data_IF_921426643701
#
_entry.id   IF_921426643701
#
_cell.length_a   1.000
_cell.length_b   1.000
_cell.length_c   1.000
_cell.angle_alpha   90.00
_cell.angle_beta   90.00
_cell.angle_gamma   90.00
#
_symmetry.space_group_name_H-M   'P 1'
#
loop_
_entity.id
_entity.type
_entity.pdbx_description
1 polymer ?
#
# COMPACT_ATOMS: atom_id res chain seq x y z
N UNK A 1 58.08 -41.89 -58.71
CA UNK A 1 57.11 -42.66 -58.46
C UNK A 1 57.23 -42.23 -56.81
N UNK A 2 56.46 -40.86 -56.54
CA UNK A 2 56.30 -40.09 -55.06
C UNK A 2 55.78 -38.75 -55.64
N UNK A 3 54.57 -38.70 -56.33
CA UNK A 3 53.40 -37.45 -55.97
C UNK A 3 52.04 -38.26 -56.41
N UNK A 4 51.64 -39.15 -56.15
CA UNK A 4 50.28 -40.17 -55.77
C UNK A 4 50.18 -39.99 -54.51
N UNK A 5 50.56 -40.35 -53.21
CA UNK A 5 50.29 -40.46 -52.66
C UNK A 5 49.75 -39.37 -51.11
N UNK A 6 49.93 -38.30 -51.45
CA UNK A 6 49.57 -36.46 -50.68
C UNK A 6 48.11 -36.47 -51.19
N UNK A 7 47.02 -37.20 -52.07
CA UNK A 7 45.71 -36.06 -52.35
C UNK A 7 44.83 -37.44 -51.38
N UNK A 8 45.23 -38.15 -50.99
CA UNK A 8 43.89 -39.56 -50.45
C UNK A 8 43.56 -38.61 -48.54
N UNK A 9 44.64 -38.29 -48.34
CA UNK A 9 44.69 -37.90 -46.91
C UNK A 9 44.10 -36.61 -46.63
N UNK A 10 43.33 -35.94 -47.45
CA UNK A 10 43.12 -34.35 -47.08
C UNK A 10 41.19 -34.59 -46.80
N UNK A 11 40.64 -35.27 -47.50
CA UNK A 11 39.01 -35.99 -47.92
C UNK A 11 38.91 -36.62 -46.43
N UNK A 12 39.42 -36.52 -45.81
CA UNK A 12 38.56 -37.49 -44.35
C UNK A 12 38.58 -36.53 -43.48
N UNK A 13 38.52 -35.48 -43.26
CA UNK A 13 39.15 -34.20 -42.02
C UNK A 13 37.94 -33.47 -41.65
N UNK A 14 37.03 -33.14 -43.12
CA UNK A 14 36.17 -32.05 -42.67
C UNK A 14 34.38 -33.26 -42.23
N UNK A 15 34.27 -33.74 -41.97
CA UNK A 15 33.03 -34.45 -42.04
C UNK A 15 32.38 -34.29 -40.40
N UNK A 16 33.27 -33.99 -39.45
CA UNK A 16 32.62 -33.91 -38.00
C UNK A 16 32.85 -32.98 -37.46
N UNK A 17 31.91 -32.29 -37.24
CA UNK A 17 31.23 -31.38 -36.92
C UNK A 17 30.00 -30.37 -37.55
N UNK A 18 29.12 -30.88 -37.61
CA UNK A 18 28.00 -30.50 -38.08
C UNK A 18 27.38 -30.79 -36.45
N UNK A 19 27.59 -30.61 -35.27
CA UNK A 19 26.50 -30.92 -34.39
C UNK A 19 25.24 -29.96 -34.93
N UNK A 20 24.17 -30.39 -34.63
CA UNK A 20 22.87 -29.35 -35.33
C UNK A 20 22.43 -28.94 -34.09
N UNK A 21 22.71 -27.23 -34.05
CA UNK A 21 22.00 -26.36 -33.07
C UNK A 21 21.03 -26.73 -32.64
N UNK A 22 20.14 -27.26 -33.11
CA UNK A 22 19.00 -27.78 -32.67
C UNK A 22 18.50 -28.43 -31.43
N UNK A 23 19.50 -29.38 -30.34
CA UNK A 23 19.51 -29.49 -29.25
C UNK A 23 19.97 -29.00 -27.97
N UNK A 24 19.51 -27.27 -28.25
CA UNK A 24 19.68 -26.58 -27.25
C UNK A 24 18.79 -25.75 -27.16
N UNK A 25 17.53 -25.97 -27.51
CA UNK A 25 16.47 -25.08 -27.29
C UNK A 25 15.58 -25.77 -25.99
N UNK A 26 16.47 -25.27 -24.74
CA UNK A 26 15.72 -26.46 -23.53
C UNK A 26 14.36 -25.47 -23.62
N UNK A 27 13.82 -26.25 -23.15
CA UNK A 27 12.38 -26.13 -23.35
C UNK A 27 12.03 -25.14 -21.80
N UNK A 28 12.64 -23.88 -21.69
CA UNK A 28 12.50 -22.93 -20.78
C UNK A 28 10.84 -22.53 -20.72
N UNK A 29 10.47 -23.89 -19.90
CA UNK A 29 9.11 -23.30 -19.12
C UNK A 29 8.82 -21.91 -19.06
N UNK A 30 8.04 -20.92 -19.88
CA UNK A 30 7.71 -19.83 -19.40
C UNK A 30 8.06 -19.15 -17.79
N UNK A 31 8.75 -18.28 -17.98
CA UNK A 31 9.52 -18.25 -16.11
C UNK A 31 8.64 -17.12 -15.75
N UNK A 32 7.54 -17.28 -14.31
CA UNK A 32 6.70 -16.66 -14.32
C UNK A 32 6.77 -15.04 -13.13
N UNK A 33 5.96 -14.50 -14.23
CA UNK A 33 4.98 -14.19 -14.80
C UNK A 33 5.02 -14.70 -16.34
N UNK A 34 4.09 -14.76 -17.22
CA UNK A 34 4.29 -15.21 -18.65
C UNK A 34 2.87 -14.72 -19.27
N UNK A 35 2.17 -14.02 -18.48
CA UNK A 35 0.96 -13.37 -19.06
C UNK A 35 0.94 -11.78 -18.21
N UNK A 36 -0.01 -10.67 -18.30
CA UNK A 36 -0.40 -10.05 -17.80
C UNK A 36 -0.70 -10.27 -16.36
N UNK A 37 -0.52 -9.89 -15.17
CA UNK A 37 -1.15 -9.73 -13.68
C UNK A 37 -1.76 -8.87 -13.42
N UNK A 38 -3.39 -8.92 -13.08
CA UNK A 38 -4.32 -8.41 -12.52
C UNK A 38 -3.87 -7.39 -11.29
N UNK A 39 -4.05 -6.49 -10.69
CA UNK A 39 -3.66 -5.82 -9.55
C UNK A 39 -4.89 -5.25 -9.25
N UNK A 40 -5.59 -5.93 -7.74
CA UNK A 40 -7.19 -5.09 -7.68
C UNK A 40 -6.89 -4.06 -6.24
N UNK A 41 -7.28 -2.89 -6.66
CA UNK A 41 -7.09 -2.15 -5.54
C UNK A 41 -8.45 -1.63 -5.12
N UNK A 42 -8.51 -2.31 -3.36
CA UNK A 42 -9.52 -1.54 -2.50
C UNK A 42 -10.41 -0.43 -2.36
N UNK A 43 -9.57 0.63 -2.78
CA UNK A 43 -9.84 1.93 -2.66
C UNK A 43 -10.34 2.73 -4.03
N UNK A 44 -10.12 3.46 -3.92
CA UNK A 44 -10.82 4.55 -5.42
C UNK A 44 -9.75 4.93 -5.98
N UNK A 45 -9.63 5.65 -7.20
CA UNK A 45 -8.84 5.98 -7.78
C UNK A 45 -7.92 7.20 -7.80
N UNK A 46 -6.92 7.45 -7.32
CA UNK A 46 -6.06 8.35 -6.78
C UNK A 46 -5.81 8.80 -5.37
N UNK A 47 -6.02 7.30 -4.29
CA UNK A 47 -5.33 7.33 -3.51
C UNK A 47 -3.87 6.70 -3.71
N UNK A 48 -3.49 6.25 -2.62
CA UNK A 48 -2.26 6.18 -2.16
C UNK A 48 -1.93 4.30 -2.92
N UNK A 49 -2.74 3.74 -2.14
CA UNK A 49 -3.30 2.22 -2.75
C UNK A 49 -2.56 2.05 -4.33
N UNK A 50 -3.63 3.58 -4.99
CA UNK A 50 -3.52 2.79 -6.97
C UNK A 50 -2.04 4.40 -7.39
N UNK A 51 -1.83 5.10 -6.37
CA UNK A 51 -0.28 6.06 -6.72
C UNK A 51 0.37 5.09 -6.68
N UNK A 52 0.72 4.08 -5.61
CA UNK A 52 2.00 3.34 -5.74
C UNK A 52 1.59 2.25 -6.21
N UNK A 53 0.77 1.72 -6.62
CA UNK A 53 0.82 0.40 -7.59
C UNK A 53 0.74 1.20 -8.95
N UNK A 54 0.47 2.54 -9.59
CA UNK A 54 0.93 3.07 -10.84
C UNK A 54 2.40 3.20 -10.97
N UNK A 55 3.41 3.42 -9.94
CA UNK A 55 4.48 3.48 -10.01
C UNK A 55 5.30 2.35 -10.27
N UNK A 56 4.85 1.35 -9.70
CA UNK A 56 5.19 -0.41 -9.65
C UNK A 56 5.07 -0.67 -11.27
N UNK A 57 4.16 -0.28 -11.98
CA UNK A 57 3.82 -0.55 -13.61
C UNK A 57 5.14 -0.76 -13.98
N UNK A 58 5.79 0.35 -14.01
CA UNK A 58 6.96 0.46 -15.08
C UNK A 58 7.84 -0.56 -14.80
N UNK A 59 8.28 -0.47 -13.75
CA UNK A 59 9.07 -0.98 -13.18
C UNK A 59 8.89 -3.58 -13.35
N UNK A 60 7.83 -3.53 -13.39
CA UNK A 60 7.12 -4.81 -13.15
C UNK A 60 6.95 -4.99 -14.95
N UNK A 61 7.04 -3.96 -15.59
CA UNK A 61 6.61 -4.09 -17.21
C UNK A 61 8.58 -4.92 -17.77
N UNK A 62 9.49 -3.36 -17.04
CA UNK A 62 11.20 -3.98 -17.38
C UNK A 62 11.30 -5.08 -16.72
N UNK A 63 11.20 -5.76 -15.55
CA UNK A 63 11.82 -6.12 -15.01
C UNK A 63 10.99 -7.94 -15.88
N UNK A 64 9.52 -7.81 -16.27
CA UNK A 64 8.96 -9.22 -16.07
C UNK A 64 8.85 -9.33 -18.18
N UNK A 65 8.62 -8.24 -18.73
CA UNK A 65 8.28 -8.00 -19.95
C UNK A 65 6.56 -8.07 -20.08
N UNK A 66 5.88 -7.96 -18.93
CA UNK A 66 4.57 -8.43 -18.77
C UNK A 66 4.36 -7.14 -18.05
N UNK A 67 2.71 -6.63 -18.52
CA UNK A 67 1.98 -6.04 -17.92
C UNK A 67 1.02 -5.89 -16.33
N UNK A 68 1.16 -4.84 -15.38
CA UNK A 68 0.90 -4.83 -14.29
C UNK A 68 -0.90 -4.54 -14.41
N UNK A 69 -1.69 -5.23 -14.35
CA UNK A 69 -3.21 -4.59 -15.11
C UNK A 69 -3.61 -3.56 -13.35
N UNK A 70 -4.20 -2.67 -13.33
CA UNK A 70 -4.16 -1.97 -12.07
C UNK A 70 -5.73 -2.11 -12.44
N UNK A 71 -6.76 -2.51 -11.63
CA UNK A 71 -8.50 -2.26 -11.28
C UNK A 71 -8.80 -2.09 -9.90
N UNK A 72 -9.93 -1.36 -9.97
CA UNK A 72 -10.26 -0.79 -8.70
C UNK A 72 -11.65 -0.92 -8.49
N UNK A 73 -11.47 -1.52 -6.76
CA UNK A 73 -12.70 -2.09 -6.21
C UNK A 73 -13.09 -1.68 -4.99
N UNK A 74 -13.10 -0.50 -4.66
CA UNK A 74 -13.37 0.33 -3.48
C UNK A 74 -14.93 -0.17 -3.05
N UNK A 75 -14.66 0.30 -1.45
CA UNK A 75 -16.08 -0.26 -0.66
C UNK A 75 -15.79 -1.20 0.79
N UNK A 76 -16.52 -0.16 1.58
CA UNK A 76 -16.66 -1.13 2.87
C UNK A 76 -15.13 -0.68 3.60
N UNK A 77 -14.08 0.46 3.07
CA UNK A 77 -13.28 0.58 3.65
C UNK A 77 -12.16 -0.30 3.10
N UNK A 78 -12.30 -1.10 2.26
CA UNK A 78 -11.84 -2.06 1.40
C UNK A 78 -12.39 -3.35 1.59
N UNK A 79 -13.59 -3.81 2.44
CA UNK A 79 -14.07 -5.20 2.90
C UNK A 79 -14.05 -5.77 1.45
N UNK A 80 -15.06 -4.90 0.52
CA UNK A 80 -15.64 -5.49 -0.91
C UNK A 80 -14.57 -6.43 -1.30
N UNK A 81 -13.82 -5.90 -1.55
CA UNK A 81 -12.49 -7.31 -1.99
C UNK A 81 -12.16 -7.95 -0.97
N UNK A 82 -11.50 -7.75 -0.19
CA UNK A 82 -11.35 -8.77 0.68
C UNK A 82 -11.87 -9.86 1.12
N UNK A 83 -13.18 -9.44 0.72
CA UNK A 83 -14.64 -10.93 1.00
C UNK A 83 -14.06 -11.83 -0.19
N UNK A 84 -13.99 -11.09 -1.54
CA UNK A 84 -14.25 -12.00 -2.74
C UNK A 84 -12.70 -12.43 -2.96
N UNK A 85 -11.66 -11.93 -2.02
CA UNK A 85 -10.37 -12.25 -2.28
C UNK A 85 -9.85 -13.74 -2.87
N UNK A 86 -10.56 -15.06 -1.76
CA UNK A 86 -10.27 -16.28 -1.81
C UNK A 86 -10.66 -17.12 -2.86
N UNK A 87 -11.91 -16.03 -3.54
CA UNK A 87 -12.82 -16.17 -4.90
C UNK A 87 -12.35 -16.07 -6.37
N UNK A 88 -10.77 -15.47 -6.37
CA UNK A 88 -10.16 -15.18 -7.30
C UNK A 88 -9.49 -16.42 -7.50
N UNK A 89 -8.99 -16.64 -9.01
CA UNK A 89 -8.05 -17.99 -8.99
C UNK A 89 -6.66 -17.67 -8.36
N UNK A 90 -6.38 -18.87 -7.91
CA UNK A 90 -5.08 -19.04 -7.46
C UNK A 90 -3.87 -19.15 -8.07
N UNK A 91 -3.97 -19.21 -9.03
CA UNK A 91 -2.50 -19.27 -9.94
C UNK A 91 -1.70 -18.04 -10.22
N UNK A 92 -1.87 -17.13 -9.32
CA UNK A 92 -0.95 -16.14 -9.12
C UNK A 92 -1.11 -15.19 -10.21
N UNK A 93 -1.75 -14.82 -10.66
CA UNK A 93 -2.34 -13.66 -11.74
C UNK A 93 -3.39 -12.69 -11.15
N UNK A 94 -3.79 -13.28 -9.96
CA UNK A 94 -4.90 -11.81 -9.81
C UNK A 94 -4.08 -11.84 -7.91
N UNK A 95 -3.62 -10.62 -7.69
CA UNK A 95 -2.87 -9.74 -6.82
C UNK A 95 -3.64 -8.96 -6.49
N UNK A 96 -4.15 -8.91 -5.15
CA UNK A 96 -5.28 -7.72 -4.54
C UNK A 96 -4.02 -6.87 -3.59
N UNK A 97 -4.17 -5.63 -3.18
CA UNK A 97 -3.97 -4.75 -2.17
C UNK A 97 -4.25 -5.00 -1.06
N UNK A 98 -3.22 -5.00 -0.08
CA UNK A 98 -3.68 -4.57 1.50
C UNK A 98 -3.14 -3.24 2.46
N UNK A 99 -4.21 -3.33 3.27
CA UNK A 99 -3.63 -1.77 3.99
C UNK A 99 -3.54 -2.92 5.47
N UNK A 100 -3.28 -2.46 6.73
CA UNK A 100 -3.15 -2.22 7.69
C UNK A 100 -2.89 -1.01 8.09
N UNK A 101 -3.98 -0.33 9.48
CA UNK A 101 -4.71 -1.50 10.00
C UNK A 101 -6.09 -1.96 9.29
N UNK A 102 -6.35 -1.73 8.08
CA UNK A 102 -8.17 -1.69 7.34
C UNK A 102 -8.31 -3.27 7.69
N UNK A 103 -7.44 -4.42 6.97
CA UNK A 103 -7.57 -5.90 7.09
C UNK A 103 -7.61 -6.14 8.59
N UNK A 104 -6.98 -5.60 9.84
CA UNK A 104 -7.82 -6.10 10.80
C UNK A 104 -8.83 -5.51 11.22
N UNK A 105 -9.08 -4.41 11.19
CA UNK A 105 -10.23 -3.50 11.71
C UNK A 105 -11.61 -3.91 11.00
N UNK A 106 -11.88 -4.16 9.62
CA UNK A 106 -13.15 -4.52 8.91
C UNK A 106 -13.48 -5.77 9.61
N UNK A 107 -13.27 -6.82 10.25
CA UNK A 107 -13.56 -7.83 10.59
C UNK A 107 -14.56 -7.43 11.77
N UNK A 108 -14.07 -6.25 12.83
CA UNK A 108 -15.04 -6.07 13.58
C UNK A 108 -15.83 -4.98 13.33
N UNK A 109 -16.40 -4.40 12.02
CA UNK A 109 -17.25 -3.72 11.50
C UNK A 109 -18.17 -4.56 10.78
N UNK A 110 -17.92 -5.70 10.42
CA UNK A 110 -19.08 -6.59 9.51
C UNK A 110 -18.42 -7.30 8.44
N UNK A 111 -17.23 -6.79 7.95
CA UNK A 111 -16.39 -7.66 7.04
C UNK A 111 -16.64 -9.53 7.43
N UNK A 112 -17.07 -10.16 5.98
CA UNK A 112 -16.95 -11.58 5.94
C UNK A 112 -15.75 -12.15 6.37
N UNK A 113 -14.63 -12.02 5.38
CA UNK A 113 -13.06 -12.12 5.49
C UNK A 113 -12.84 -12.15 7.30
N UNK A 114 -12.15 -13.00 7.08
CA UNK A 114 -11.14 -13.16 8.94
C UNK A 114 -10.02 -12.99 8.40
N UNK A 115 -9.45 -11.52 9.22
CA UNK A 115 -7.91 -11.13 9.01
C UNK A 115 -6.33 -12.49 8.70
N UNK A 116 -6.76 -13.36 8.95
CA UNK A 116 -6.25 -14.63 9.45
C UNK A 116 -6.30 -15.70 7.63
N UNK A 117 -7.39 -15.02 6.96
CA UNK A 117 -7.80 -15.94 5.70
C UNK A 117 -7.19 -14.45 4.49
N UNK A 118 -6.35 -13.54 4.70
CA UNK A 118 -5.43 -12.76 3.88
C UNK A 118 -4.33 -13.22 3.66
N UNK A 119 -3.39 -13.74 2.55
CA UNK A 119 -2.45 -14.53 2.57
C UNK A 119 -1.80 -13.09 1.97
N UNK A 120 -1.03 -12.36 2.38
CA UNK A 120 -0.25 -11.58 2.42
C UNK A 120 1.28 -11.85 1.63
N UNK A 121 1.85 -11.10 0.86
CA UNK A 121 3.06 -11.68 -0.31
C UNK A 121 4.15 -10.87 0.15
N UNK A 122 3.95 -9.39 0.12
CA UNK A 122 4.64 -8.60 0.36
C UNK A 122 4.36 -7.07 0.63
N UNK A 123 5.11 -6.25 1.74
CA UNK A 123 4.38 -5.41 2.14
C UNK A 123 5.53 -4.02 1.93
N UNK A 124 5.23 -3.14 0.78
CA UNK A 124 6.35 -2.29 0.53
C UNK A 124 6.43 -0.95 0.70
N UNK A 125 5.37 -0.20 1.79
CA UNK A 125 5.47 0.89 2.20
C UNK A 125 4.51 1.26 3.29
N UNK A 126 4.96 1.92 4.33
CA UNK A 126 4.43 2.38 5.19
C UNK A 126 4.03 4.24 5.06
N UNK A 127 3.05 4.66 5.66
CA UNK A 127 2.48 6.31 4.99
C UNK A 127 1.93 6.87 6.66
N UNK A 128 2.41 7.45 6.98
CA UNK A 128 1.90 8.16 8.63
C UNK A 128 0.72 9.17 8.55
N UNK A 129 -0.52 8.75 9.11
CA UNK A 129 -1.74 9.57 9.02
C UNK A 129 -1.13 11.38 9.49
N UNK A 130 -2.05 12.35 9.38
CA UNK A 130 -1.76 13.26 8.92
C UNK A 130 -3.15 14.26 9.47
N UNK A 131 -2.82 15.29 10.14
CA UNK A 131 -4.34 16.21 10.28
C UNK A 131 -3.66 17.09 8.86
N UNK A 132 -5.22 17.62 8.24
CA UNK A 132 -4.99 18.08 6.91
C UNK A 132 -6.53 19.10 7.08
N UNK A 133 -6.00 20.39 6.85
CA UNK A 133 -7.23 21.44 6.50
C UNK A 133 -6.74 21.71 5.21
N UNK A 134 -7.96 22.50 4.59
CA UNK A 134 -7.83 23.77 3.26
C UNK A 134 -6.70 24.39 3.69
N UNK A 135 -6.15 25.30 3.19
CA UNK A 135 -4.77 25.80 2.45
C UNK A 135 -5.79 27.21 3.15
N UNK A 136 -6.96 27.96 2.80
CA UNK A 136 -7.57 28.65 3.46
C UNK A 136 -8.17 28.47 4.46
N UNK A 137 -8.21 27.47 5.33
CA UNK A 137 -8.85 27.29 6.56
C UNK A 137 -8.36 28.09 7.68
N UNK A 138 -9.46 29.05 8.58
CA UNK A 138 -9.05 29.64 9.91
C UNK A 138 -8.15 28.81 10.87
N UNK A 139 -7.86 27.51 10.60
CA UNK A 139 -7.19 26.51 11.60
C UNK A 139 -5.23 26.75 10.84
N UNK A 140 -4.60 27.62 11.20
CA UNK A 140 -3.05 27.54 11.17
C UNK A 140 -2.35 26.58 11.54
N UNK A 141 -2.61 26.04 12.92
CA UNK A 141 -2.47 25.34 14.03
C UNK A 141 -2.78 24.33 14.37
N UNK A 142 -2.35 22.82 14.84
CA UNK A 142 -3.21 22.01 15.50
C UNK A 142 -4.25 22.37 16.75
N UNK A 143 -3.14 23.43 17.56
CA UNK A 143 -3.57 24.15 18.84
C UNK A 143 -4.98 24.71 18.48
N UNK A 144 -5.02 25.85 17.72
CA UNK A 144 -6.46 26.29 17.18
C UNK A 144 -7.43 25.27 16.71
N UNK A 145 -7.39 24.01 16.12
CA UNK A 145 -8.20 23.59 15.83
C UNK A 145 -8.76 22.72 16.77
N UNK A 146 -7.89 22.46 17.81
CA UNK A 146 -8.02 21.54 19.30
C UNK A 146 -8.78 22.99 20.08
N UNK A 147 -8.68 23.88 20.62
CA UNK A 147 -9.44 24.82 21.06
C UNK A 147 -10.96 25.38 20.31
N UNK A 148 -11.03 25.62 18.92
CA UNK A 148 -12.27 25.62 18.60
C UNK A 148 -13.15 23.79 18.85
N UNK A 149 -12.62 23.35 18.70
CA UNK A 149 -12.75 21.80 18.69
C UNK A 149 -13.96 21.84 20.17
N UNK A 150 -13.17 22.29 21.27
CA UNK A 150 -13.40 22.22 22.56
C UNK A 150 -14.64 23.14 23.00
N UNK A 151 -14.49 23.93 22.53
CA UNK A 151 -15.36 25.69 22.79
C UNK A 151 -16.86 25.27 21.80
N UNK A 152 -16.29 24.40 20.60
CA UNK A 152 -17.87 23.97 19.93
C UNK A 152 -17.71 22.27 19.82
N UNK A 153 -18.03 21.50 20.59
CA UNK A 153 -18.24 20.24 20.73
C UNK A 153 -19.01 19.55 19.16
N UNK A 154 -18.95 18.48 18.98
CA UNK A 154 -19.41 17.88 17.36
C UNK A 154 -19.00 18.86 15.59
N UNK A 155 -18.89 20.26 16.21
CA UNK A 155 -18.44 21.30 14.96
C UNK A 155 -17.35 20.89 14.06
N UNK A 156 -16.34 20.40 14.73
CA UNK A 156 -15.24 20.10 13.31
C UNK A 156 -15.61 18.32 12.90
N UNK A 157 -15.87 18.54 11.68
CA UNK A 157 -16.14 16.93 10.90
C UNK A 157 -15.04 16.92 10.23
N UNK A 158 -14.42 16.00 10.42
CA UNK A 158 -13.21 14.94 10.27
C UNK A 158 -14.00 14.27 8.55
N UNK A 159 -13.01 14.20 7.40
CA UNK A 159 -13.20 13.17 6.91
C UNK A 159 -12.40 12.04 6.80
N UNK A 160 -12.17 11.06 6.23
CA UNK A 160 -11.14 10.16 6.10
C UNK A 160 -11.64 9.10 5.06
N UNK A 161 -10.06 8.03 4.54
CA UNK A 161 -10.45 6.55 3.58
C UNK A 161 -11.28 5.72 4.20
N UNK A 162 -12.18 5.57 5.03
CA UNK A 162 -13.11 5.00 5.37
C UNK A 162 -13.14 4.56 6.70
N UNK A 163 -14.67 4.24 7.48
CA UNK A 163 -14.54 3.31 8.51
C UNK A 163 -13.41 2.27 8.88
N UNK A 164 -12.97 2.25 10.14
CA UNK A 164 -12.59 1.14 10.25
C UNK A 164 -10.63 1.14 9.20
N UNK A 165 -10.55 2.47 8.93
CA UNK A 165 -8.94 3.07 8.43
C UNK A 165 -8.44 3.33 9.29
N UNK A 166 -6.57 3.35 9.26
CA UNK A 166 -6.24 4.01 9.89
C UNK A 166 -6.47 5.76 10.36
N UNK A 167 -6.73 6.18 9.39
CA UNK A 167 -7.61 7.48 9.31
C UNK A 167 -8.54 7.25 10.74
N UNK A 168 -9.35 6.51 10.31
CA UNK A 168 -10.55 6.78 11.85
C UNK A 168 -10.22 6.49 13.09
N UNK A 169 -9.58 5.05 13.01
CA UNK A 169 -8.98 4.99 14.19
C UNK A 169 -8.10 6.18 15.01
N UNK A 170 -7.31 6.81 13.90
CA UNK A 170 -6.11 8.16 14.42
C UNK A 170 -6.93 9.31 14.79
N UNK A 171 -8.34 10.03 14.48
CA UNK A 171 -9.07 10.19 14.60
C UNK A 171 -10.34 9.93 16.31
N UNK A 172 -10.56 8.45 16.72
CA UNK A 172 -11.19 8.75 17.64
C UNK A 172 -10.24 8.35 18.91
N UNK A 173 -8.40 8.11 18.18
CA UNK A 173 -7.71 8.04 19.44
C UNK A 173 -7.24 9.85 19.85
N UNK A 174 -7.12 10.11 18.88
CA UNK A 174 -7.41 12.02 18.93
C UNK A 174 -8.31 12.63 19.84
N UNK A 175 -9.33 12.51 19.77
CA UNK A 175 -10.29 13.10 20.01
C UNK A 175 -10.52 12.88 21.66
N UNK A 176 -10.14 11.82 22.11
CA UNK A 176 -9.80 10.73 23.02
C UNK A 176 -8.59 11.48 24.29
N UNK A 177 -8.30 11.65 23.42
CA UNK A 177 -6.51 11.92 24.44
C UNK A 177 -6.59 13.67 24.62
N UNK A 178 -7.26 14.81 23.26
CA UNK A 178 -7.25 15.73 22.88
C UNK A 178 -8.47 16.44 23.77
N UNK A 179 -9.56 15.32 24.56
CA UNK A 179 -10.49 15.73 25.17
C UNK A 179 -11.73 16.71 24.17
N UNK A 180 -11.49 16.16 23.08
CA UNK A 180 -12.35 17.14 22.28
C UNK A 180 -13.78 16.34 21.50
N UNK A 181 -14.60 16.59 21.23
CA UNK A 181 -15.91 15.72 20.38
C UNK A 181 -15.48 16.41 18.96
N UNK A 182 -15.45 15.41 17.98
CA UNK A 182 -15.43 15.53 16.47
C UNK A 182 -15.97 14.56 15.85
N UNK A 183 -16.99 14.87 14.23
CA UNK A 183 -17.46 14.24 13.36
C UNK A 183 -16.50 13.08 12.54
N UNK A 184 -16.59 12.04 12.51
CA UNK A 184 -15.77 11.98 10.91
C UNK A 184 -16.98 10.89 10.19
N UNK A 185 -16.92 11.39 8.62
CA UNK A 185 -17.00 11.42 7.47
C UNK A 185 -16.57 10.36 6.85
N UNK A 186 -16.78 9.08 6.60
CA UNK A 186 -15.79 8.06 5.45
C UNK A 186 -15.87 8.37 4.32
N UNK A 187 -14.91 8.28 3.55
CA UNK A 187 -14.97 8.35 2.00
C UNK A 187 -14.54 6.68 1.87
N UNK A 188 -14.80 6.68 0.00
CA UNK A 188 -14.03 5.35 -0.92
C UNK A 188 -12.26 5.94 -1.17
N UNK A 189 -12.06 6.31 -0.39
CA UNK A 189 -10.28 6.49 0.30
C UNK A 189 -9.89 8.07 -0.27
N UNK A 190 -8.65 8.38 -0.04
CA UNK A 190 -7.98 9.70 -0.03
C UNK A 190 -8.28 10.52 -0.10
N UNK A 191 -8.16 10.29 -2.08
CA UNK A 191 -8.38 11.55 -2.40
C UNK A 191 -9.89 11.69 -3.12
N UNK A 192 -11.18 10.50 -2.74
CA UNK A 192 -11.99 11.10 -2.49
C UNK A 192 -12.44 11.94 -1.22
N UNK A 193 -12.01 11.65 0.21
CA UNK A 193 -11.88 12.09 1.48
C UNK A 193 -11.40 14.32 0.94
N UNK A 194 -9.74 14.00 0.51
CA UNK A 194 -9.30 15.74 0.04
C UNK A 194 -10.22 16.10 -0.64
N UNK A 195 -10.78 15.61 -2.09
CA UNK A 195 -11.87 15.91 -2.45
C UNK A 195 -13.00 17.06 -1.94
N UNK A 196 -13.23 16.37 -0.51
CA UNK A 196 -14.60 16.61 -0.41
C UNK A 196 -13.79 18.14 0.72
N UNK A 197 -12.54 17.87 1.36
CA UNK A 197 -12.25 18.47 2.55
C UNK A 197 -11.79 20.21 1.17
N UNK A 198 -11.25 20.25 0.28
CA UNK A 198 -11.21 21.22 -0.59
C UNK A 198 -12.96 22.01 -1.13
N UNK A 199 -13.51 20.95 -1.45
CA UNK A 199 -15.03 21.58 -1.73
C UNK A 199 -15.73 22.30 -0.18
N UNK A 200 -15.06 22.33 0.60
CA UNK A 200 -15.40 22.86 1.70
C UNK A 200 -16.72 21.94 2.48
N UNK A 201 -16.74 20.55 2.18
CA UNK A 201 -17.87 19.61 2.69
C UNK A 201 -17.40 18.72 3.98
N UNK A 202 -15.98 19.28 4.26
CA UNK A 202 -15.50 19.05 5.70
C UNK A 202 -15.29 19.91 6.13
N UNK A 203 -14.73 20.07 7.53
CA UNK A 203 -13.31 21.15 8.19
C UNK A 203 -12.12 20.80 7.73
N UNK A 204 -11.77 19.77 8.31
CA UNK A 204 -10.27 18.84 8.32
C UNK A 204 -11.23 17.59 7.80
N UNK A 205 -9.43 16.90 7.37
CA UNK A 205 -9.26 15.95 6.82
C UNK A 205 -8.26 15.08 8.09
N UNK A 206 -8.40 13.36 8.41
CA UNK A 206 -7.47 12.48 8.89
C UNK A 206 -7.11 11.64 7.82
N UNK A 207 -5.74 12.39 6.75
CA UNK A 207 -4.75 11.90 5.78
C UNK A 207 -3.97 11.22 5.92
N UNK A 208 -3.05 11.35 4.97
CA UNK A 208 -1.78 10.71 5.17
C UNK A 208 -0.24 12.03 4.70
N UNK A 209 0.75 11.94 4.73
CA UNK A 209 1.40 12.63 4.34
C UNK A 209 1.81 12.70 3.01
N UNK A 210 1.25 11.44 2.30
CA UNK A 210 1.33 11.87 1.11
C UNK A 210 0.34 13.23 0.53
N UNK A 211 -0.60 13.28 1.39
CA UNK A 211 -1.36 14.30 0.74
C UNK A 211 -0.82 16.05 0.58
N UNK A 212 0.12 16.25 1.41
CA UNK A 212 0.94 17.85 1.25
C UNK A 212 1.38 17.79 0.73
N UNK A 213 2.10 16.36 -0.48
CA UNK A 213 2.90 16.61 -1.54
C UNK A 213 1.99 16.29 -3.18
N UNK A 214 0.94 15.86 -2.64
CA UNK A 214 -0.04 15.32 -3.81
C UNK A 214 -0.87 16.92 -4.39
N UNK A 215 -0.95 17.74 -3.41
CA UNK A 215 -2.22 18.35 -2.78
C UNK A 215 -1.55 20.27 -2.29
N UNK A 216 -0.19 20.28 -2.75
CA UNK A 216 0.61 20.82 -2.40
C UNK A 216 0.29 22.60 -1.98
N UNK A 217 -1.04 23.04 -2.95
CA UNK A 217 -1.60 24.19 -3.33
C UNK A 217 -3.28 24.13 -2.24
N UNK A 218 -3.44 23.27 -2.21
CA UNK A 218 -4.88 23.38 -1.49
C UNK A 218 -5.14 22.58 -0.11
N UNK A 219 -3.72 22.55 0.47
CA UNK A 219 -3.83 22.07 1.67
C UNK A 219 -2.94 22.12 2.55
N UNK A 220 -3.02 22.13 3.83
CA UNK A 220 -2.09 22.32 5.10
C UNK A 220 -2.17 21.23 5.76
N UNK A 221 -0.66 20.73 6.16
CA UNK A 221 -0.70 19.93 7.79
C UNK A 221 -0.54 20.53 8.41
N UNK A 222 -0.89 20.12 9.68
CA UNK A 222 -1.09 20.54 10.99
C UNK A 222 -0.81 19.88 11.58
N UNK A 223 -0.41 19.10 11.88
CA UNK A 223 0.52 17.35 12.41
C UNK A 223 0.79 16.10 12.19
N UNK A 224 1.47 15.92 11.75
CA UNK A 224 2.23 14.35 11.50
C UNK A 224 2.42 13.33 12.47
N UNK A 225 1.35 11.99 11.99
CA UNK A 225 1.91 10.98 13.24
C UNK A 225 2.91 10.03 13.08
N UNK A 226 4.16 11.02 13.35
CA UNK A 226 5.44 10.18 13.35
C UNK A 226 6.07 10.67 14.54
N UNK A 227 6.97 9.33 14.72
CA UNK A 227 7.99 9.90 16.16
C UNK A 227 9.02 10.92 16.30
N UNK A 228 9.28 11.45 14.80
CA UNK A 228 10.27 12.38 14.29
C UNK A 228 9.74 13.24 13.23
N UNK A 229 9.77 14.55 12.92
CA UNK A 229 9.50 15.34 12.15
C UNK A 229 9.92 14.78 10.72
N UNK A 230 8.81 14.92 9.66
CA UNK A 230 9.20 14.14 8.21
C UNK A 230 9.85 15.25 7.61
N UNK A 231 11.18 14.54 6.99
CA UNK A 231 12.15 15.90 6.14
C UNK A 231 11.42 16.73 5.23
N UNK A 232 10.06 16.28 5.04
CA UNK A 232 9.69 16.70 3.88
C UNK A 232 8.50 17.50 4.71
N UNK A 233 8.39 18.03 4.98
CA UNK A 233 7.36 18.62 6.01
C UNK A 233 8.60 18.97 7.81
N UNK A 234 9.27 19.97 7.77
CA UNK A 234 10.28 20.08 8.80
C UNK A 234 9.53 20.90 9.71
N UNK A 235 8.67 22.23 8.95
CA UNK A 235 7.78 23.27 9.83
C UNK A 235 6.85 22.24 10.44
N UNK A 236 6.12 21.16 10.01
CA UNK A 236 4.94 20.14 10.75
C UNK A 236 4.92 19.57 11.50
N UNK A 237 4.70 19.59 12.75
CA UNK A 237 4.70 19.45 14.17
C UNK A 237 4.82 17.99 14.38
N UNK A 238 4.93 16.96 15.00
CA UNK A 238 4.52 15.48 15.13
C UNK A 238 3.15 15.34 16.23
N UNK A 239 2.34 14.55 16.85
CA UNK A 239 1.60 14.80 17.90
C UNK A 239 2.22 14.52 18.76
N UNK A 240 3.16 13.76 18.98
CA UNK A 240 4.24 13.45 20.12
C UNK A 240 4.53 15.15 20.59
N UNK A 241 5.21 16.27 19.66
CA UNK A 241 5.52 17.15 20.06
C UNK A 241 4.94 18.86 20.61
N UNK A 242 2.73 17.89 20.02
CA UNK A 242 1.84 18.56 20.69
C UNK A 242 1.43 17.91 22.13
N UNK A 243 2.57 16.72 22.45
CA UNK A 243 1.75 16.31 23.82
C UNK A 243 0.46 14.89 23.51
N UNK A 244 0.49 14.73 22.23
CA UNK A 244 -0.27 13.51 22.20
C UNK A 244 0.53 12.41 21.73
N UNK A 245 0.73 11.05 22.41
CA UNK A 245 1.33 10.14 22.42
C UNK A 245 0.68 9.10 20.89
N UNK A 246 0.53 10.33 19.67
CA UNK A 246 -0.30 8.96 18.42
C UNK A 246 0.73 9.15 17.33
N UNK A 247 1.15 8.23 17.27
CA UNK A 247 2.25 7.29 16.44
C UNK A 247 1.24 6.58 15.16
N UNK A 248 0.82 6.37 14.10
CA UNK A 248 -0.40 6.15 13.51
C UNK A 248 -0.36 6.06 11.74
N UNK A 249 -0.25 5.00 11.31
CA UNK A 249 -0.49 5.46 9.68
C UNK A 249 -0.79 3.71 9.08
N UNK A 250 -0.43 3.68 7.99
CA UNK A 250 -0.92 2.77 6.80
C UNK A 250 0.75 2.12 6.50
N UNK A 251 0.42 0.61 6.69
CA UNK A 251 1.03 -0.30 5.67
C UNK A 251 0.61 -0.32 4.57
N UNK A 252 1.09 -1.07 3.72
CA UNK A 252 0.82 -1.05 2.21
C UNK A 252 1.23 -2.20 1.64
N UNK A 253 0.58 -3.22 1.00
CA UNK A 253 1.18 -4.51 0.57
C UNK A 253 0.66 -5.12 -0.98
N UNK A 254 0.68 -6.29 -1.02
CA UNK A 254 0.52 -7.13 -1.89
C UNK A 254 -0.68 -8.60 -1.18
N UNK A 255 -1.66 -8.97 -1.56
CA UNK A 255 -1.71 -10.28 -1.28
C UNK A 255 -2.67 -10.97 -2.58
N UNK A 256 -2.48 -12.22 -2.22
CA UNK A 256 -3.30 -13.55 -3.46
C UNK A 256 -4.02 -14.54 -2.57
N UNK A 257 -5.01 -14.85 -3.25
CA UNK A 257 -5.74 -15.93 -2.88
C UNK A 257 -5.15 -16.96 -1.94
N UNK A 258 -5.73 -17.64 -1.08
CA UNK A 258 -4.90 -18.58 -0.18
C UNK A 258 -4.99 -19.78 -1.10
N UNK A 259 -5.31 -20.35 -2.20
CA UNK A 259 -5.16 -21.21 -3.17
C UNK A 259 -3.34 -21.19 -4.09
N UNK A 260 -2.90 -19.80 -3.64
CA UNK A 260 -2.30 -19.94 -4.45
C UNK A 260 -0.95 -20.37 -4.04
N UNK A 261 -0.19 -21.49 -4.71
CA UNK A 261 1.26 -22.19 -4.54
C UNK A 261 2.31 -21.08 -3.89
N UNK A 262 3.13 -22.10 -3.05
CA UNK A 262 4.50 -21.69 -1.76
C UNK A 262 5.11 -21.14 -3.26
N UNK A 263 5.63 -21.49 -4.04
CA UNK A 263 6.07 -21.19 -5.58
C UNK A 263 6.20 -19.61 -5.56
N UNK A 264 5.17 -19.72 -6.09
CA UNK A 264 4.25 -18.46 -7.03
C UNK A 264 4.15 -17.42 -6.20
N UNK A 265 3.92 -17.27 -4.59
CA UNK A 265 4.16 -16.64 -3.58
C UNK A 265 5.71 -15.89 -3.44
N UNK A 266 6.19 -16.82 -3.46
CA UNK A 266 7.37 -16.64 -3.30
C UNK A 266 8.21 -15.60 -4.61
N UNK A 267 7.80 -16.15 -5.74
CA UNK A 267 8.53 -15.62 -7.17
C UNK A 267 7.70 -14.49 -7.18
N UNK A 268 6.64 -14.12 -6.50
CA UNK A 268 5.99 -12.43 -6.27
C UNK A 268 6.33 -11.66 -5.57
N UNK A 269 6.73 -12.50 -4.22
CA UNK A 269 7.57 -11.49 -2.96
C UNK A 269 8.83 -11.35 -3.47
N UNK A 270 9.80 -12.15 -4.01
CA UNK A 270 10.98 -11.62 -4.84
C UNK A 270 10.88 -10.20 -5.91
N UNK A 271 9.73 -10.53 -6.76
CA UNK A 271 9.55 -9.24 -8.23
C UNK A 271 9.26 -8.24 -7.04
N UNK A 272 8.69 -7.86 -6.35
CA UNK A 272 8.10 -6.88 -5.73
C UNK A 272 9.16 -6.53 -4.59
N UNK A 273 10.15 -6.86 -3.82
CA UNK A 273 10.79 -6.46 -3.51
C UNK A 273 12.39 -5.85 -3.84
N UNK A 274 12.35 -6.90 -5.37
CA UNK A 274 13.19 -6.13 -6.60
C UNK A 274 13.34 -4.80 -6.87
N UNK A 275 11.29 -4.72 -7.20
CA UNK A 275 10.78 -3.45 -7.60
C UNK A 275 11.46 -2.38 -6.50
N UNK A 276 10.83 -2.89 -5.33
CA UNK A 276 10.63 -1.74 -3.96
C UNK A 276 12.19 -1.34 -3.42
N UNK A 277 13.14 -2.40 -3.70
CA UNK A 277 14.81 -1.76 -3.83
C UNK A 277 15.55 -0.78 -4.89
N UNK A 278 15.03 -1.07 -5.67
CA UNK A 278 15.17 -0.21 -7.09
C UNK A 278 15.11 1.17 -6.46
N UNK A 279 16.21 2.00 -6.82
CA UNK A 279 16.76 3.17 -6.37
C UNK A 279 15.65 4.57 -6.77
N UNK A 280 15.33 4.44 -7.96
CA UNK A 280 14.92 5.65 -8.99
C UNK A 280 13.32 5.06 -8.20
N UNK A 281 13.05 3.77 -8.04
CA UNK A 281 11.28 3.37 -7.31
C UNK A 281 11.49 4.01 -5.68
N UNK A 282 12.67 3.88 -4.81
CA UNK A 282 12.63 4.30 -4.09
C UNK A 282 12.45 5.81 -3.56
N UNK A 283 13.30 6.64 -4.40
CA UNK A 283 13.22 7.79 -4.56
C UNK A 283 11.63 8.62 -4.64
N UNK A 284 11.51 8.34 -5.87
CA UNK A 284 10.21 8.21 -6.25
C UNK A 284 8.93 8.48 -5.21
N UNK A 285 8.92 7.43 -4.60
CA UNK A 285 8.32 6.76 -2.91
C UNK A 285 8.58 7.98 -2.03
N UNK A 286 9.63 7.98 -2.23
CA UNK A 286 9.95 9.32 -0.81
C UNK A 286 9.69 10.54 -1.42
N UNK A 287 9.99 11.19 -2.33
CA UNK A 287 9.48 12.29 -3.19
C UNK A 287 8.20 12.40 -2.96
N UNK A 288 6.86 11.62 -3.03
CA UNK A 288 5.65 11.56 -2.87
C UNK A 288 5.54 11.20 -1.18
N UNK A 289 6.02 11.35 -0.37
CA UNK A 289 6.07 11.23 1.18
C UNK A 289 5.51 9.64 1.72
N UNK A 290 6.30 8.70 0.45
CA UNK A 290 5.70 7.51 1.38
C UNK A 290 7.23 6.64 1.87
N UNK A 291 6.86 5.90 3.41
CA UNK A 291 8.07 5.66 3.52
C UNK A 291 8.37 3.89 3.00
N UNK A 292 9.37 3.63 2.51
CA UNK A 292 9.71 2.35 2.22
C UNK A 292 9.57 1.57 2.79
N UNK A 293 9.24 0.19 3.30
CA UNK A 293 9.57 -0.96 3.88
C UNK A 293 9.92 -2.16 3.26
N UNK A 294 10.51 -2.84 3.36
CA UNK A 294 10.45 -4.38 2.72
C UNK A 294 10.26 -5.74 3.70
N UNK A 295 9.21 -6.20 4.13
CA UNK A 295 8.46 -7.63 4.25
C UNK A 295 8.07 -8.10 3.52
N UNK A 296 9.21 -9.45 3.20
CA UNK A 296 8.54 -10.11 2.30
C UNK A 296 7.87 -11.33 2.65
N UNK A 297 7.50 -12.49 1.80
CA UNK A 297 7.12 -13.68 2.22
C UNK A 297 8.15 -14.31 2.76
N UNK A 298 8.05 -15.29 3.87
CA UNK A 298 6.57 -15.36 4.86
C UNK A 298 6.61 -14.47 5.62
N UNK A 299 7.68 -13.94 6.32
CA UNK A 299 7.76 -12.41 7.30
C UNK A 299 6.23 -11.75 7.01
N UNK A 300 5.70 -11.68 5.92
CA UNK A 300 4.10 -10.83 6.22
C UNK A 300 3.06 -11.63 7.09
N UNK A 301 2.86 -12.60 7.16
CA UNK A 301 2.08 -12.90 7.85
C UNK A 301 2.63 -13.00 9.32
N UNK A 302 3.74 -13.35 9.71
CA UNK A 302 3.96 -13.00 11.27
C UNK A 302 3.87 -11.24 11.69
N UNK A 303 4.64 -10.57 10.75
CA UNK A 303 4.01 -9.24 10.92
C UNK A 303 2.63 -8.83 11.19
N UNK A 304 1.80 -9.86 10.06
CA UNK A 304 0.34 -9.00 10.78
C UNK A 304 -0.40 -9.42 11.62
N UNK A 305 1.03 -10.82 12.20
CA UNK A 305 -0.33 -11.22 13.36
C UNK A 305 0.21 -10.18 14.23
N UNK A 306 1.48 -10.19 14.86
CA UNK A 306 1.96 -9.33 15.44
C UNK A 306 1.41 -7.57 15.86
N UNK A 307 0.64 -6.88 14.59
CA UNK A 307 0.15 -6.13 14.62
C UNK A 307 -1.32 -6.11 14.39
N UNK A 308 -1.82 -7.15 14.19
CA UNK A 308 -3.26 -7.38 14.99
C UNK A 308 -3.55 -6.93 16.34
N UNK A 309 -2.78 -7.82 17.30
CA UNK A 309 -2.38 -7.49 18.62
C UNK A 309 -2.74 -5.97 19.09
N UNK A 310 -1.50 -5.42 18.60
CA UNK A 310 -1.72 -3.94 18.48
C UNK A 310 -3.11 -3.21 18.34
N UNK A 311 -3.64 -3.56 17.24
CA UNK A 311 -4.67 -2.67 16.31
C UNK A 311 -5.44 -3.05 17.18
N UNK A 312 -6.09 -4.57 17.45
CA UNK A 312 -7.25 -4.54 18.12
C UNK A 312 -7.34 -3.93 19.51
N UNK A 313 -6.10 -4.01 20.35
CA UNK A 313 -5.62 -3.38 21.56
C UNK A 313 -6.17 -1.77 21.31
N UNK A 314 -5.89 -1.19 20.23
CA UNK A 314 -5.85 0.45 20.44
C UNK A 314 -7.37 0.56 19.64
N UNK A 315 -8.17 -0.66 19.09
CA UNK A 315 -9.23 -0.14 18.91
C UNK A 315 -10.17 -0.61 19.99
N UNK A 316 -10.20 -1.40 20.88
CA UNK A 316 -11.00 -1.96 22.28
C UNK A 316 -10.82 -0.45 23.32
N UNK A 317 -9.73 0.03 23.14
CA UNK A 317 -9.43 1.52 23.83
C UNK A 317 -10.10 2.36 23.56
N UNK A 318 -10.69 2.40 22.46
CA UNK A 318 -11.82 3.70 21.50
C UNK A 318 -12.72 3.24 21.54
N UNK A 319 -13.44 1.83 21.52
CA UNK A 319 -15.00 1.57 21.39
C UNK A 319 -15.38 1.55 20.07
N UNK A 320 -13.91 1.12 19.44
CA UNK A 320 -14.62 0.62 18.12
C UNK A 320 -14.93 -0.45 17.69
N UNK A 321 -15.98 -0.78 17.17
CA UNK A 321 -16.80 -1.85 16.67
C UNK A 321 -17.83 -2.79 17.33
N UNK A 322 -17.42 -1.32 18.79
CA UNK A 322 -18.56 -2.08 20.25
C UNK A 322 -20.13 -1.72 19.17
N UNK A 323 -21.07 -2.60 19.20
CA UNK A 323 -22.67 -1.75 19.27
C UNK A 323 -23.02 -1.19 20.43
N UNK A 324 -23.33 -0.05 19.51
CA UNK A 324 -24.03 0.75 20.48
C UNK A 324 -25.19 0.25 20.93
#
# INVERSE_FOLDING_TARGET
MMKRVAQILVCLAVCAMAVPAALLAEDRKPSYPNKPVSYFIPFGAGGESGIAARLQQSFFKSLTGQDLVISYRPGGGGAVMWDEINNLPGDGYSIVGINLPHIVLQPMLGAKYKTRDITGVFLFHYTPDAVVVHEDSPFETLDQLIEFARENPGKIMFSGSGRGSANHLAQIRFDKLAGIETKYRPYKGTAASISALVKGKVNASWGYTTVGTTYPDDVRLLAVATKDRQPRFPDVPTFTEKGFEIINGAYRGIAVPKSTPKKTRLALSKLFEQINKDPAMRQEMEDRGFAPVDIPYPKVAEFIKARTVEYLTHAKQVGLGTKK
#
